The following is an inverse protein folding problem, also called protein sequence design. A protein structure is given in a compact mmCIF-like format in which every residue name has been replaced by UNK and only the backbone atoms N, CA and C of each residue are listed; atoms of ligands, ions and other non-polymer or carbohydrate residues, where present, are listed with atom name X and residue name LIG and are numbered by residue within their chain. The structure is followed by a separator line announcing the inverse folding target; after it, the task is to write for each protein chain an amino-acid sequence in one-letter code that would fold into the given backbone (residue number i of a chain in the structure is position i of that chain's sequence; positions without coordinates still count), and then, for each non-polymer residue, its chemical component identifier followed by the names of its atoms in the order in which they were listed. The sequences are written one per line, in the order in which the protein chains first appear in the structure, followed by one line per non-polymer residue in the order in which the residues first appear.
data_IF_144917726266
#
_entry.id   IF_144917726266
#
_cell.length_a   1.000
_cell.length_b   1.000
_cell.length_c   1.000
_cell.angle_alpha   90.00
_cell.angle_beta   90.00
_cell.angle_gamma   90.00
#
_symmetry.space_group_name_H-M   'P 1'
#
loop_
_entity.id
_entity.type
_entity.pdbx_description
1 polymer ?
#
# COMPACT_ATOMS: atom_id res chain seq x y z
N UNK A 1 -5.98 -6.93 -11.36
CA UNK A 1 -5.83 -6.25 -12.57
C UNK A 1 -4.27 -7.77 -13.03
N UNK A 2 -4.00 -7.79 -14.44
CA UNK A 2 -2.92 -8.85 -14.40
C UNK A 2 -1.70 -7.87 -14.20
N UNK A 3 -0.79 -8.48 -14.06
CA UNK A 3 0.80 -7.60 -13.77
C UNK A 3 1.35 -7.33 -15.42
N UNK A 4 1.49 -6.02 -15.67
CA UNK A 4 1.67 -5.90 -17.10
C UNK A 4 3.45 -6.12 -16.92
N UNK A 5 3.81 -6.76 -17.58
CA UNK A 5 5.66 -7.40 -17.72
C UNK A 5 6.62 -6.53 -18.47
N UNK A 6 5.50 -5.11 -19.09
CA UNK A 6 6.43 -4.13 -19.75
C UNK A 6 6.62 -2.99 -18.61
N UNK A 7 6.68 -2.99 -17.69
CA UNK A 7 6.46 -2.26 -16.25
C UNK A 7 8.22 -2.81 -15.71
N UNK A 8 8.86 -2.05 -15.89
CA UNK A 8 9.96 -2.38 -15.47
C UNK A 8 10.86 -1.23 -14.03
N UNK A 9 11.11 -2.57 -12.88
CA UNK A 9 11.83 -0.91 -11.99
C UNK A 9 12.99 -1.91 -11.27
N UNK A 10 13.87 -0.31 -11.28
CA UNK A 10 14.96 -1.42 -10.38
C UNK A 10 14.98 -1.37 -8.68
N UNK A 11 15.28 -1.98 -8.47
CA UNK A 11 15.54 -2.94 -7.03
C UNK A 11 16.34 -1.45 -6.43
N UNK A 12 16.34 -0.74 -5.70
CA UNK A 12 17.23 0.20 -5.40
C UNK A 12 17.66 -0.15 -3.46
N UNK A 13 19.10 0.20 -2.95
CA UNK A 13 19.83 -0.06 -1.66
C UNK A 13 18.45 0.57 -0.51
N UNK A 14 17.95 -0.39 0.41
CA UNK A 14 17.83 0.02 1.23
C UNK A 14 16.02 0.26 1.36
N UNK A 15 15.37 -0.52 0.06
CA UNK A 15 13.87 -0.09 -0.26
C UNK A 15 13.84 -1.47 -0.36
N UNK A 16 12.13 -2.07 0.55
CA UNK A 16 11.64 -3.29 -0.04
C UNK A 16 11.65 -3.39 -1.59
N UNK A 17 11.61 -4.82 -1.68
CA UNK A 17 11.71 -5.04 -2.98
C UNK A 17 10.05 -5.86 -3.42
N UNK A 18 9.97 -5.90 -4.70
CA UNK A 18 8.86 -6.48 -5.39
C UNK A 18 8.48 -7.68 -4.63
N UNK A 19 7.93 -8.05 -3.40
CA UNK A 19 7.78 -9.92 -3.70
C UNK A 19 6.04 -10.00 -3.66
N UNK A 20 5.53 -11.11 -3.44
CA UNK A 20 4.82 -11.97 -2.83
C UNK A 20 3.10 -10.98 -2.71
N UNK A 21 3.58 -10.27 -1.76
CA UNK A 21 2.51 -9.32 -1.27
C UNK A 21 2.34 -8.07 -2.26
N UNK A 22 3.26 -7.51 -2.50
CA UNK A 22 2.74 -6.58 -3.70
C UNK A 22 2.66 -7.16 -5.23
N UNK A 23 3.30 -8.13 -5.54
CA UNK A 23 2.12 -8.78 -6.84
C UNK A 23 0.80 -9.23 -6.41
N UNK A 24 0.51 -9.55 -5.46
CA UNK A 24 -1.29 -10.15 -4.83
C UNK A 24 -1.84 -8.75 -4.99
N UNK A 25 -1.51 -7.73 -4.30
CA UNK A 25 -1.68 -6.83 -4.20
C UNK A 25 -2.10 -6.34 -5.85
N UNK A 26 -1.08 -6.17 -6.56
CA UNK A 26 -1.86 -5.73 -7.95
C UNK A 26 -2.86 -6.55 -8.73
N UNK A 27 -2.95 -7.67 -8.52
CA UNK A 27 -3.59 -8.46 -8.51
C UNK A 27 -5.19 -8.49 -8.50
N UNK A 28 -4.77 -7.58 -7.36
CA UNK A 28 -6.29 -7.29 -6.63
C UNK A 28 -6.49 -6.11 -6.43
N UNK A 29 -6.34 -5.24 -7.41
CA UNK A 29 -6.81 -3.97 -7.19
C UNK A 29 -7.18 -3.84 -9.38
N UNK A 30 -8.50 -2.68 -9.72
CA UNK A 30 -8.56 -2.26 -10.88
C UNK A 30 -8.71 -0.76 -10.56
N UNK A 31 -7.72 -0.14 -10.89
CA UNK A 31 -8.10 1.33 -11.02
C UNK A 31 -8.24 1.93 -12.48
N UNK A 32 -9.10 2.64 -12.32
CA UNK A 32 -9.68 3.03 -13.29
C UNK A 32 -9.28 4.45 -13.79
N UNK A 33 -9.41 4.61 -15.24
CA UNK A 33 -8.67 6.37 -15.90
C UNK A 33 -9.46 7.18 -15.55
N UNK A 34 -8.59 8.22 -15.08
CA UNK A 34 -8.92 9.50 -14.31
C UNK A 34 -9.07 9.20 -12.50
N UNK A 35 -9.16 8.08 -12.64
CA UNK A 35 -9.04 7.79 -10.68
C UNK A 35 -8.02 8.39 -9.75
N UNK A 36 -8.44 9.07 -8.84
CA UNK A 36 -7.38 9.43 -8.00
C UNK A 36 -7.01 8.63 -6.90
N UNK A 37 -5.31 7.79 -6.87
CA UNK A 37 -5.21 7.16 -6.54
C UNK A 37 -4.28 7.56 -5.37
N UNK A 38 -4.65 7.09 -4.05
CA UNK A 38 -2.72 7.18 -3.53
C UNK A 38 -1.93 5.88 -2.78
N UNK A 39 -1.16 5.99 -3.17
CA UNK A 39 0.10 4.49 -2.23
C UNK A 39 0.08 4.90 -1.26
N UNK A 40 0.36 4.42 -0.19
CA UNK A 40 0.85 4.50 1.43
C UNK A 40 2.20 3.44 1.51
N UNK A 41 3.09 4.08 1.78
CA UNK A 41 4.31 3.33 1.49
C UNK A 41 5.08 2.24 0.70
N UNK A 42 5.15 3.52 -0.76
CA UNK A 42 5.29 3.10 -2.25
C UNK A 42 6.46 2.07 -2.43
N UNK A 43 7.45 2.04 -1.79
CA UNK A 43 8.19 1.45 -2.29
C UNK A 43 9.41 1.50 -3.38
N UNK A 44 9.44 0.32 -4.17
CA UNK A 44 9.64 0.60 -5.43
C UNK A 44 8.78 1.22 -6.41
N UNK A 45 7.59 1.86 -6.19
CA UNK A 45 6.70 1.80 -6.85
C UNK A 45 6.52 1.40 -7.70
N UNK A 46 6.10 0.36 -7.80
CA UNK A 46 5.55 -1.14 -8.63
C UNK A 46 4.06 -0.90 -8.96
N UNK A 47 3.35 -0.51 -7.34
CA UNK A 47 1.61 -0.68 -7.32
C UNK A 47 1.35 0.43 -8.44
N UNK A 48 1.90 1.72 -7.61
CA UNK A 48 1.87 2.89 -8.02
C UNK A 48 1.56 2.84 -9.82
N UNK A 49 2.92 2.41 -10.61
CA UNK A 49 3.56 2.67 -11.48
C UNK A 49 2.00 1.70 -12.72
N UNK A 50 1.37 0.40 -11.87
CA UNK A 50 -0.15 -0.47 -12.25
C UNK A 50 -0.78 0.78 -12.67
N UNK A 51 -0.78 1.40 -11.55
CA UNK A 51 -1.84 2.56 -11.44
C UNK A 51 -2.36 3.70 -12.53
N UNK A 52 -1.13 4.15 -12.41
CA UNK A 52 -0.84 5.39 -13.89
C UNK A 52 -0.76 4.58 -14.89
N UNK A 53 -0.02 3.35 -15.52
CA UNK A 53 -0.25 3.01 -16.67
C UNK A 53 -1.80 2.95 -16.58
N UNK A 54 -3.07 2.20 -15.86
CA UNK A 54 -4.32 2.15 -16.39
C UNK A 54 -4.82 3.86 -16.46
N UNK A 55 -4.04 4.66 -16.60
CA UNK A 55 -4.46 6.39 -16.86
C UNK A 55 -5.30 6.86 -15.21
N UNK A 56 -4.86 6.29 -14.18
CA UNK A 56 -5.00 6.78 -13.12
C UNK A 56 -4.27 7.98 -12.91
N UNK A 57 -4.52 8.97 -11.83
CA UNK A 57 -3.94 9.97 -11.44
C UNK A 57 -3.55 9.84 -10.30
N UNK A 58 -2.30 9.69 -9.71
CA UNK A 58 -1.36 8.57 -8.79
C UNK A 58 -0.30 9.95 -8.20
N UNK A 59 -1.09 10.03 -6.80
CA UNK A 59 -0.34 10.28 -5.18
C UNK A 59 0.78 9.04 -4.90
N UNK A 60 1.81 8.88 -4.48
CA UNK A 60 2.39 7.75 -3.78
C UNK A 60 3.55 8.57 -2.60
N UNK A 61 3.31 7.60 -1.57
CA UNK A 61 3.81 8.29 -0.34
C UNK A 61 4.93 7.27 0.25
N UNK A 62 6.02 7.73 1.08
CA UNK A 62 6.95 6.63 1.44
C UNK A 62 7.42 7.46 2.62
N UNK A 63 8.01 7.00 3.99
CA UNK A 63 8.46 7.55 4.79
C UNK A 63 9.66 7.31 5.18
N UNK A 64 10.47 6.34 4.11
CA UNK A 64 11.96 6.04 3.73
C UNK A 64 12.24 7.45 2.46
N UNK A 65 13.00 8.47 2.90
CA UNK A 65 13.89 8.96 1.11
C UNK A 65 14.21 8.25 0.38
N UNK A 66 14.89 7.29 0.86
CA UNK A 66 14.85 6.06 -0.51
C UNK A 66 14.28 5.61 -1.44
N UNK A 67 13.24 4.85 -0.68
CA UNK A 67 12.00 4.53 -1.56
C UNK A 67 10.91 5.78 -2.66
N UNK A 68 11.31 6.70 -1.89
CA UNK A 68 10.61 8.35 -2.69
C UNK A 68 11.20 8.09 -4.18
N UNK A 69 12.77 8.08 -3.59
CA UNK A 69 13.88 8.90 -4.92
C UNK A 69 13.55 7.39 -5.45
N UNK A 70 13.75 6.34 -5.12
CA UNK A 70 13.40 4.87 -6.20
C UNK A 70 12.16 4.95 -6.87
N UNK A 71 11.30 5.16 -6.27
CA UNK A 71 9.89 5.20 -7.29
C UNK A 71 9.69 6.49 -8.22
N UNK A 72 10.46 7.37 -7.94
CA UNK A 72 10.76 8.88 -8.53
C UNK A 72 10.96 8.25 -10.22
N UNK A 73 12.41 7.74 -9.53
CA UNK A 73 13.51 7.07 -10.68
C UNK A 73 12.56 5.97 -11.74
N UNK A 74 11.87 4.98 -10.92
CA UNK A 74 11.26 3.92 -11.70
C UNK A 74 9.79 4.90 -12.49
N UNK A 75 9.35 5.72 -12.11
CA UNK A 75 8.29 6.55 -12.84
C UNK A 75 9.08 6.94 -14.22
N UNK A 76 10.14 7.70 -14.12
CA UNK A 76 10.69 8.48 -15.26
C UNK A 76 11.35 7.09 -16.50
N UNK A 77 11.93 5.73 -15.82
CA UNK A 77 12.26 4.83 -16.51
C UNK A 77 11.20 4.29 -17.54
N UNK A 78 9.71 4.27 -16.48
CA UNK A 78 8.20 3.76 -17.59
C UNK A 78 7.60 5.06 -18.43
N UNK A 79 8.16 6.08 -18.65
CA UNK A 79 7.74 7.40 -19.03
C UNK A 79 6.41 7.48 -18.54
N UNK A 80 6.42 7.51 -17.06
CA UNK A 80 5.03 7.66 -16.37
C UNK A 80 5.03 9.04 -15.59
N UNK A 81 4.05 9.39 -15.07
CA UNK A 81 4.21 10.25 -14.32
C UNK A 81 3.19 10.38 -13.34
N UNK A 82 3.61 10.30 -11.95
CA UNK A 82 2.88 10.88 -10.39
C UNK A 82 3.37 12.28 -9.72
N UNK A 83 2.68 12.12 -8.48
CA UNK A 83 2.99 12.77 -7.60
C UNK A 83 3.91 12.15 -6.57
N UNK A 84 4.82 11.98 -6.65
CA UNK A 84 5.57 11.19 -5.38
C UNK A 84 6.18 11.85 -4.49
N UNK A 85 6.37 11.75 -2.85
CA UNK A 85 6.37 12.40 -1.67
C UNK A 85 6.37 12.13 -0.56
N UNK A 86 7.80 12.71 0.24
CA UNK A 86 8.05 12.04 1.41
C UNK A 86 6.90 12.01 2.52
N UNK A 87 6.86 11.25 3.31
CA UNK A 87 5.60 11.62 4.07
C UNK A 87 5.12 10.34 5.27
N UNK A 88 5.09 10.70 6.70
CA UNK A 88 4.85 9.06 7.94
C UNK A 88 3.24 9.32 7.57
N UNK A 89 3.10 8.11 6.45
CA UNK A 89 1.84 7.82 6.50
C UNK A 89 0.92 9.01 6.29
N UNK A 90 -0.08 9.46 6.29
CA UNK A 90 -0.83 10.61 5.65
C UNK A 90 -1.03 11.76 6.29
N UNK A 91 0.58 12.43 6.93
CA UNK A 91 1.00 13.33 7.33
C UNK A 91 1.18 14.59 6.91
N UNK A 92 1.96 14.33 5.18
CA UNK A 92 2.28 15.33 4.40
C UNK A 92 1.31 15.07 3.16
N UNK A 93 0.08 14.18 3.53
CA UNK A 93 -0.99 14.08 2.33
C UNK A 93 -1.92 15.33 2.17
N UNK A 94 -2.17 15.97 1.46
CA UNK A 94 -3.14 17.08 1.15
C UNK A 94 -4.58 16.23 0.19
N UNK A 95 -5.74 16.45 0.23
CA UNK A 95 -6.99 16.26 -0.54
C UNK A 95 -8.00 14.56 -0.01
N UNK A 96 -8.54 14.67 -1.13
CA UNK A 96 -8.86 13.05 -0.70
C UNK A 96 -8.48 12.41 -2.06
N UNK A 97 -9.32 10.63 -2.05
CA UNK A 97 -9.10 9.94 -3.20
C UNK A 97 -10.14 9.45 -3.33
N UNK A 98 -10.18 8.39 -4.73
CA UNK A 98 -11.01 7.16 -4.82
C UNK A 98 -10.76 6.78 -4.30
N UNK A 99 -9.25 5.82 -4.30
CA UNK A 99 -8.80 4.50 -3.90
C UNK A 99 -7.46 4.96 -3.11
N UNK A 100 -7.23 4.67 -1.80
CA UNK A 100 -6.02 4.46 -1.06
C UNK A 100 -5.63 2.63 -1.28
N UNK A 101 -4.51 3.02 -1.40
CA UNK A 101 -3.63 1.15 -1.35
C UNK A 101 -2.50 1.49 -0.38
N UNK A 102 -2.61 0.20 0.69
CA UNK A 102 -1.87 -0.09 1.40
C UNK A 102 -1.40 -0.98 1.57
N UNK A 103 0.35 -1.63 1.78
CA UNK A 103 0.83 -2.98 1.71
C UNK A 103 1.35 -2.25 3.14
N UNK A 104 0.67 -2.53 4.21
CA UNK A 104 1.61 -2.68 5.79
C UNK A 104 2.30 -3.02 6.10
N UNK A 105 3.36 -2.77 6.84
CA UNK A 105 4.44 -3.53 7.30
C UNK A 105 3.92 -4.69 8.78
N UNK A 106 3.98 -5.87 8.47
CA UNK A 106 2.55 -6.77 8.85
C UNK A 106 3.88 -7.70 9.99
N UNK A 107 5.07 -7.76 10.07
CA UNK A 107 5.69 -8.65 10.63
C UNK A 107 6.11 -7.93 12.44
N UNK A 108 6.04 -9.15 12.78
CA UNK A 108 5.84 -8.58 14.52
C UNK A 108 7.42 -8.47 14.70
N UNK A 109 7.50 -7.29 15.74
CA UNK A 109 8.56 -6.86 16.27
C UNK A 109 9.41 -5.04 15.67
N UNK A 110 10.22 -4.69 16.13
CA UNK A 110 10.72 -3.00 16.09
C UNK A 110 12.01 -3.40 15.35
N UNK A 111 11.83 -2.91 13.91
CA UNK A 111 13.38 -2.71 12.83
C UNK A 111 14.51 -2.30 13.80
N UNK A 112 15.47 -2.52 13.65
CA UNK A 112 16.33 -1.59 13.89
C UNK A 112 17.05 -0.73 13.12
N UNK A 113 17.00 -1.34 11.10
CA UNK A 113 17.61 -0.66 10.65
C UNK A 113 16.05 -0.01 9.39
N UNK A 114 16.72 0.98 8.68
CA UNK A 114 15.67 1.51 7.46
C UNK A 114 14.85 0.18 6.96
N UNK A 115 15.14 -1.05 6.21
CA UNK A 115 15.18 -1.81 5.65
C UNK A 115 14.30 -2.89 6.74
N UNK A 116 14.58 -2.76 7.56
CA UNK A 116 13.57 -3.71 8.57
C UNK A 116 12.60 -2.92 8.56
N UNK A 117 12.30 -1.56 9.01
CA UNK A 117 11.36 -0.61 9.69
C UNK A 117 10.12 -0.68 8.29
N UNK A 118 10.56 -1.09 7.40
CA UNK A 118 9.36 -1.40 5.71
C UNK A 118 9.03 -2.65 6.29
N UNK A 119 9.21 -3.51 6.89
CA UNK A 119 8.17 -4.69 7.16
C UNK A 119 7.97 -4.53 8.54
N UNK A 120 8.27 -3.88 9.51
CA UNK A 120 7.93 -4.22 11.18
C UNK A 120 6.74 -3.82 11.63
N UNK A 121 5.52 -4.11 11.57
CA UNK A 121 4.58 -3.38 12.30
C UNK A 121 3.83 -3.65 13.91
N UNK A 122 5.44 -3.38 14.27
CA UNK A 122 5.08 -3.51 16.20
C UNK A 122 4.54 -4.32 16.80
N UNK A 123 4.45 -4.38 17.57
CA UNK A 123 3.98 -5.64 19.25
C UNK A 123 3.08 -6.98 18.42
N UNK A 124 2.25 -6.15 17.35
CA UNK A 124 1.17 -7.44 17.38
C UNK A 124 0.86 -7.34 15.87
N UNK A 125 2.00 -6.78 14.90
CA UNK A 125 1.77 -6.50 13.46
C UNK A 125 1.17 -5.33 12.85
N UNK A 126 0.14 -4.69 13.50
CA UNK A 126 -1.19 -4.05 13.04
C UNK A 126 -0.57 -2.49 13.98
N UNK A 127 0.38 -1.83 14.08
CA UNK A 127 0.23 -0.90 14.93
C UNK A 127 0.31 -0.04 13.51
N UNK A 128 0.64 0.24 12.59
CA UNK A 128 1.02 0.79 11.68
C UNK A 128 -0.76 0.81 10.86
N UNK A 129 -0.87 -0.16 10.46
CA UNK A 129 -2.54 -0.07 9.76
C UNK A 129 -3.17 0.21 10.74
N UNK A 130 -3.17 0.32 12.04
CA UNK A 130 -3.94 0.80 13.21
C UNK A 130 -3.93 2.73 13.39
N UNK A 131 -2.79 3.13 12.90
CA UNK A 131 -2.35 4.30 13.00
C UNK A 131 -3.21 5.05 11.20
N UNK A 132 -2.72 4.65 10.38
CA UNK A 132 -3.29 4.41 9.35
C UNK A 132 -5.31 4.63 8.99
N UNK A 133 -5.11 3.58 9.74
CA UNK A 133 -6.75 3.47 9.20
C UNK A 133 -8.07 4.60 10.09
N UNK A 134 -6.79 5.05 11.21
CA UNK A 134 -7.83 6.31 12.02
C UNK A 134 -8.08 7.47 10.90
N UNK A 135 -7.05 7.35 9.92
CA UNK A 135 -6.75 9.14 9.25
C UNK A 135 -7.71 8.56 8.10
N UNK A 136 -7.17 7.76 7.69
CA UNK A 136 -7.56 7.24 6.26
C UNK A 136 -9.30 7.54 5.80
N UNK A 137 -10.26 7.21 6.31
CA UNK A 137 -11.48 8.19 6.49
C UNK A 137 -11.45 9.57 5.67
N UNK A 138 -10.45 10.18 6.60
CA UNK A 138 -10.82 11.60 5.79
C UNK A 138 -10.52 12.12 4.68
N UNK A 139 -9.59 11.00 4.46
CA UNK A 139 -8.99 11.12 2.78
C UNK A 139 -9.60 10.75 1.81
N UNK A 140 -10.74 10.45 2.04
CA UNK A 140 -11.75 9.38 1.23
C UNK A 140 -12.59 10.56 0.35
N UNK A 141 -12.71 10.08 -0.88
CA UNK A 141 -13.99 10.96 -1.05
C UNK A 141 -15.49 10.36 -1.53
N UNK A 142 -16.83 11.18 -1.46
CA UNK A 142 -17.82 10.04 -1.14
C UNK A 142 -17.58 9.11 -2.52
N UNK A 143 -17.77 7.69 -1.79
CA UNK A 143 -17.92 6.55 -2.54
C UNK A 143 -16.56 6.36 -2.69
N UNK A 144 -15.38 6.40 -2.08
CA UNK A 144 -14.04 5.86 -2.16
C UNK A 144 -13.83 4.71 -0.91
N UNK A 145 -12.75 3.92 -1.29
CA UNK A 145 -12.42 2.86 -0.85
C UNK A 145 -10.88 2.77 -0.11
N UNK A 146 -10.95 1.88 0.52
CA UNK A 146 -9.04 1.46 0.42
C UNK A 146 -8.81 -0.06 0.38
N UNK A 147 -8.08 -0.24 -0.38
CA UNK A 147 -7.78 -1.52 -0.39
C UNK A 147 -5.98 -1.78 0.54
N UNK A 148 -6.15 -3.11 1.29
CA UNK A 148 -5.06 -3.33 2.18
C UNK A 148 -4.60 -4.65 2.04
N UNK A 149 -3.26 -4.86 2.19
CA UNK A 149 -3.15 -6.54 2.24
C UNK A 149 -2.71 -6.78 3.69
N UNK A 150 -3.32 -7.47 4.25
CA UNK A 150 -2.71 -8.37 5.32
C UNK A 150 -2.53 -9.57 5.36
N UNK A 151 -1.84 -10.01 6.46
CA UNK A 151 -1.05 -11.47 6.74
C UNK A 151 -1.49 -11.56 8.05
N UNK A 152 -1.50 -13.63 7.99
CA UNK A 152 -1.64 -14.64 9.76
C UNK A 152 -0.66 -14.24 10.04
N UNK A 153 0.76 -13.31 9.99
CA UNK A 153 1.67 -13.10 10.62
C UNK A 153 1.05 -11.60 12.14
N UNK A 154 -0.28 -10.86 11.54
CA UNK A 154 -0.76 -10.25 12.21
C UNK A 154 -1.78 -10.69 13.37
N UNK A 155 -1.34 -10.14 14.69
CA UNK A 155 -2.57 -10.74 15.49
C UNK A 155 -3.78 -10.80 15.30
N UNK A 156 -4.66 -11.54 15.01
CA UNK A 156 -5.62 -11.82 14.40
C UNK A 156 -6.86 -10.99 15.71
N UNK A 157 -6.86 -11.16 17.02
CA UNK A 157 -7.54 -10.23 17.89
C UNK A 157 -7.75 -8.90 17.66
N UNK A 158 -6.15 -8.07 17.29
CA UNK A 158 -6.08 -7.05 17.17
C UNK A 158 -6.33 -6.43 15.68
N UNK A 159 -5.99 -7.15 14.88
CA UNK A 159 -6.28 -7.02 13.53
C UNK A 159 -8.09 -6.87 13.46
N UNK A 160 -9.10 -8.02 13.68
CA UNK A 160 -10.44 -7.59 13.73
C UNK A 160 -10.90 -6.31 14.64
N UNK A 161 -10.62 -6.06 15.69
CA UNK A 161 -10.80 -4.64 16.31
C UNK A 161 -10.16 -3.54 15.36
N UNK A 162 -9.24 -3.60 14.71
CA UNK A 162 -8.62 -2.58 14.21
C UNK A 162 -9.73 -2.06 12.84
N UNK A 163 -10.09 -2.99 12.34
CA UNK A 163 -11.34 -3.15 10.88
C UNK A 163 -12.94 -3.46 11.14
N UNK A 164 -13.07 -3.44 12.42
CA UNK A 164 -14.15 -3.25 12.87
C UNK A 164 -15.40 -1.94 12.81
N UNK A 165 -14.82 -1.01 12.33
CA UNK A 165 -15.50 0.21 11.93
C UNK A 165 -15.67 0.10 10.10
N UNK A 166 -15.15 -0.80 9.70
CA UNK A 166 -15.37 -0.79 8.50
C UNK A 166 -16.31 -2.01 7.59
N UNK A 167 -16.95 -1.78 6.24
CA UNK A 167 -17.53 -2.84 5.93
C UNK A 167 -16.55 -3.47 4.93
N UNK A 168 -16.20 -4.53 5.21
CA UNK A 168 -15.19 -5.54 4.21
C UNK A 168 -15.35 -6.22 3.37
N UNK A 169 -14.54 -6.56 2.22
CA UNK A 169 -14.78 -7.48 1.15
C UNK A 169 -13.29 -8.05 0.76
N UNK A 170 -13.28 -9.15 0.98
CA UNK A 170 -12.02 -9.97 0.45
C UNK A 170 -12.01 -10.18 -0.78
N UNK A 171 -10.73 -9.37 -1.67
CA UNK A 171 -10.73 -9.44 -2.91
C UNK A 171 -9.87 -10.60 -3.88
N UNK A 172 -8.83 -11.18 -3.05
CA UNK A 172 -8.36 -12.46 -3.22
C UNK A 172 -7.65 -12.92 -1.94
N UNK A 173 -6.59 -13.56 -2.12
CA UNK A 173 -5.43 -14.79 -1.59
C UNK A 173 -4.75 -15.36 -1.98
N UNK A 174 -3.36 -15.56 -0.87
CA UNK A 174 -2.63 -16.51 -1.36
C UNK A 174 -1.55 -16.98 -0.15
N UNK A 175 -1.56 -18.29 -0.57
CA UNK A 175 -1.62 -19.01 0.44
C UNK A 175 0.30 -19.59 0.32
N UNK A 176 1.02 -19.00 1.35
CA UNK A 176 2.38 -19.23 1.38
C UNK A 176 3.18 -20.05 2.43
N UNK A 177 4.13 -20.72 2.43
CA UNK A 177 4.83 -22.08 3.22
C UNK A 177 4.82 -21.96 4.65
N UNK A 178 4.76 -20.07 4.92
CA UNK A 178 4.22 -19.47 6.81
C UNK A 178 3.13 -19.30 7.18
N UNK A 179 2.81 -18.10 5.56
CA UNK A 179 1.76 -17.26 6.27
C UNK A 179 0.87 -17.41 4.99
N UNK A 180 -0.19 -16.85 4.93
CA UNK A 180 -1.30 -16.33 4.06
C UNK A 180 -1.91 -15.43 4.40
N UNK A 181 -1.30 -14.33 3.04
CA UNK A 181 -1.77 -13.12 2.52
C UNK A 181 -2.92 -13.03 1.45
N UNK A 182 -3.75 -12.19 2.17
CA UNK A 182 -5.21 -11.56 1.32
C UNK A 182 -5.31 -10.28 1.34
N UNK A 183 -6.06 -10.11 0.24
CA UNK A 183 -6.25 -8.41 0.11
C UNK A 183 -7.90 -8.51 0.27
N UNK A 184 -7.76 -7.23 1.05
CA UNK A 184 -9.08 -6.55 1.55
C UNK A 184 -9.41 -5.39 1.04
N UNK A 185 -11.07 -5.01 0.40
CA UNK A 185 -11.17 -3.51 -0.26
C UNK A 185 -12.09 -3.23 1.68
N UNK A 186 -12.07 -1.84 1.86
CA UNK A 186 -12.19 -1.50 3.40
C UNK A 186 -13.09 -0.31 2.75
N UNK A 187 -14.76 -0.29 3.39
CA UNK A 187 -15.32 1.46 2.86
C UNK A 187 -16.17 1.43 4.46
N UNK A 188 -15.60 2.83 4.62
CA UNK A 188 -16.00 3.19 6.49
C UNK A 188 -17.40 2.67 6.32
N UNK A 189 -17.61 2.36 7.48
CA UNK A 189 -19.27 2.41 8.06
C UNK A 189 -19.76 3.31 8.02
N UNK A 190 -20.82 3.89 8.35
CA UNK A 190 -21.56 5.01 8.02
C UNK A 190 -21.89 5.73 9.65
#
# INVERSE_FOLDING_TARGET
MIVDSSISVDECEDVYPPREDTYLLIECIEPRKGQTVLEIGCGSGLVSLHCARASAVVTAVDINPKAVACTQANFRRNHLQADVRHSDLLSGVDGRFDLILFNPPYLVGAGEGELERSWAGGKDGVQILNRFLREAPEHLLPGGRIIVLLSTMMKESSLDKSLSTFQRRRLGGKRLFFEELWVEELIPAP
#
